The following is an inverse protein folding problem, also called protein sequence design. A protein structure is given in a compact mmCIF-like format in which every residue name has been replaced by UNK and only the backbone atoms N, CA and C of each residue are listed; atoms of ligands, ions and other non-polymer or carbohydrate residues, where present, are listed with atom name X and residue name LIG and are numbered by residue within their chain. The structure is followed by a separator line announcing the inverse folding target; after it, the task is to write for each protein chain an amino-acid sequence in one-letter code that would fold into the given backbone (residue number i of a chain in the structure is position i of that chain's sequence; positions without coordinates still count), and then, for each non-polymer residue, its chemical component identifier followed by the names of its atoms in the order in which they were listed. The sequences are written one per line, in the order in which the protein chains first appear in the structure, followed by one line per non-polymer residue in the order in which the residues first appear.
data_IF_902929126524
#
_entry.id   IF_902929126524
#
_cell.length_a   1.000
_cell.length_b   1.000
_cell.length_c   1.000
_cell.angle_alpha   90.00
_cell.angle_beta   90.00
_cell.angle_gamma   90.00
#
_symmetry.space_group_name_H-M   'P 1'
#
loop_
_entity.id
_entity.type
_entity.pdbx_description
1 polymer ?
#
# COMPACT_ATOMS: atom_id res chain seq x y z
N UNK A 1 -9.08 13.95 13.72
CA UNK A 1 -9.64 14.10 15.20
C UNK A 1 -8.94 12.88 15.82
N UNK A 2 -7.89 12.95 16.77
CA UNK A 2 -6.95 12.11 17.79
C UNK A 2 -8.08 11.50 18.55
N UNK A 3 -7.66 10.30 18.60
CA UNK A 3 -8.45 9.57 20.52
C UNK A 3 -6.83 9.33 21.23
N UNK A 4 -7.41 10.39 22.29
CA UNK A 4 -6.44 10.10 23.07
C UNK A 4 -6.72 8.66 23.91
N UNK A 5 -5.61 7.89 24.63
CA UNK A 5 -5.75 7.00 25.34
C UNK A 5 -4.56 7.28 26.50
N UNK A 6 -5.74 7.51 28.17
CA UNK A 6 -4.21 7.65 28.95
C UNK A 6 -3.63 6.01 29.45
N UNK A 7 -2.34 5.55 29.65
CA UNK A 7 -2.16 4.39 30.15
C UNK A 7 -1.41 4.66 31.61
N UNK A 8 -1.07 3.59 32.35
CA UNK A 8 -0.97 3.92 33.97
C UNK A 8 0.56 3.90 34.29
N UNK A 9 1.02 3.65 33.16
CA UNK A 9 2.85 3.61 33.14
C UNK A 9 3.58 3.52 31.49
N UNK A 10 4.71 3.95 31.63
CA UNK A 10 5.49 3.71 30.49
C UNK A 10 5.89 2.48 30.22
N UNK A 11 5.68 1.80 30.73
CA UNK A 11 5.68 0.08 30.41
C UNK A 11 4.89 -0.40 28.81
N UNK A 12 3.74 -0.18 29.91
CA UNK A 12 2.25 -0.72 29.26
C UNK A 12 1.76 0.58 28.11
N UNK A 13 2.32 1.52 27.66
CA UNK A 13 2.39 2.48 26.62
C UNK A 13 3.38 2.17 25.19
N UNK A 14 4.78 1.69 26.19
CA UNK A 14 5.35 0.93 25.29
C UNK A 14 4.81 0.09 24.62
N UNK A 15 4.82 -1.35 25.40
CA UNK A 15 4.20 -2.34 24.78
C UNK A 15 3.21 -1.72 23.97
N UNK A 16 1.86 -1.25 24.04
CA UNK A 16 1.00 -0.64 23.35
C UNK A 16 1.22 0.09 21.74
N UNK A 17 2.23 0.57 21.95
CA UNK A 17 3.30 1.05 20.70
C UNK A 17 3.96 0.08 20.20
N UNK A 18 4.63 -1.04 20.78
CA UNK A 18 5.10 -1.75 19.78
C UNK A 18 4.40 -3.09 19.66
N UNK A 19 3.14 -2.99 19.76
CA UNK A 19 2.10 -3.64 19.21
C UNK A 19 1.31 -3.33 18.55
N UNK A 20 1.22 -2.02 18.12
CA UNK A 20 0.46 -1.02 16.63
C UNK A 20 -0.45 -0.83 17.72
N UNK A 21 -0.91 -0.73 18.74
CA UNK A 21 -2.79 -0.90 19.06
C UNK A 21 -2.52 0.70 19.47
N UNK A 22 -1.78 1.35 19.53
CA UNK A 22 -1.79 2.82 19.56
C UNK A 22 -0.33 3.30 18.22
N UNK A 23 -0.39 4.30 17.86
CA UNK A 23 0.77 5.25 16.73
C UNK A 23 1.66 5.49 17.47
N UNK A 24 1.44 6.14 18.06
CA UNK A 24 2.12 7.33 18.54
C UNK A 24 1.64 7.33 20.54
N UNK A 25 3.21 7.60 21.38
CA UNK A 25 2.52 7.75 22.56
C UNK A 25 3.29 9.06 23.24
N UNK A 26 3.16 9.60 24.30
CA UNK A 26 3.74 10.70 25.05
C UNK A 26 3.60 10.85 26.39
N UNK A 27 5.37 10.69 26.52
CA UNK A 27 5.28 10.02 28.19
C UNK A 27 5.89 11.77 28.81
N UNK A 28 4.60 12.04 29.56
CA UNK A 28 5.15 13.43 30.38
C UNK A 28 5.97 12.81 32.10
N UNK A 29 7.09 13.34 32.41
CA UNK A 29 7.26 13.30 34.08
C UNK A 29 6.20 13.91 34.98
N UNK A 30 6.37 12.93 36.11
CA UNK A 30 5.82 13.28 37.57
C UNK A 30 5.44 14.41 37.88
N UNK A 31 6.68 15.27 38.25
CA UNK A 31 6.79 16.86 38.42
C UNK A 31 6.78 17.47 37.02
N UNK A 32 6.03 17.16 36.14
CA UNK A 32 5.75 18.07 34.97
C UNK A 32 5.66 19.56 35.34
N UNK A 33 4.15 19.40 36.46
CA UNK A 33 3.50 21.43 36.77
C UNK A 33 4.79 21.75 37.51
N UNK A 34 5.43 21.08 38.43
CA UNK A 34 6.58 21.64 39.66
C UNK A 34 7.79 22.30 38.51
N UNK A 35 8.36 21.55 37.52
CA UNK A 35 9.12 22.07 36.51
C UNK A 35 9.03 22.84 35.64
N UNK A 36 7.64 22.92 35.16
CA UNK A 36 6.85 24.43 34.33
C UNK A 36 6.83 26.07 35.14
N UNK A 37 6.53 26.00 36.70
CA UNK A 37 6.40 26.86 37.23
C UNK A 37 7.87 27.27 37.94
N UNK A 38 8.70 26.36 37.42
CA UNK A 38 10.39 26.49 37.74
C UNK A 38 11.42 27.24 36.43
N UNK A 39 12.60 27.34 36.60
CA UNK A 39 13.66 27.86 35.76
C UNK A 39 14.20 26.46 34.43
N UNK A 40 13.46 25.61 34.96
CA UNK A 40 14.15 23.93 34.76
C UNK A 40 13.82 23.52 32.82
N UNK A 41 14.57 23.15 32.59
CA UNK A 41 13.72 22.36 31.27
C UNK A 41 13.05 21.27 31.28
N UNK A 42 12.39 20.65 31.20
CA UNK A 42 11.43 20.41 30.91
C UNK A 42 11.47 18.63 29.71
N UNK A 43 12.04 17.26 30.21
CA UNK A 43 12.24 16.61 28.86
C UNK A 43 10.75 15.68 28.70
N UNK A 44 10.40 15.85 27.56
CA UNK A 44 8.98 15.31 27.33
C UNK A 44 8.99 14.14 26.30
N UNK A 45 9.21 12.58 27.01
CA UNK A 45 9.37 11.16 26.00
C UNK A 45 8.25 11.33 25.23
N UNK A 46 8.70 11.21 23.45
CA UNK A 46 7.90 10.87 22.69
C UNK A 46 8.54 9.56 22.29
N UNK A 47 6.73 8.60 22.03
CA UNK A 47 6.99 7.53 21.71
C UNK A 47 6.64 7.35 20.29
N UNK A 48 7.30 6.57 19.34
CA UNK A 48 6.76 5.61 17.89
C UNK A 48 7.43 4.49 17.30
N UNK A 49 7.01 3.80 16.33
CA UNK A 49 7.14 2.60 15.82
C UNK A 49 8.68 2.82 14.56
N UNK A 50 7.67 3.72 13.83
CA UNK A 50 8.84 4.39 12.44
C UNK A 50 8.86 5.52 12.36
N UNK A 51 9.80 6.24 12.29
CA UNK A 51 10.30 7.42 11.64
C UNK A 51 8.67 8.45 10.53
N UNK A 52 8.42 7.14 9.58
CA UNK A 52 7.39 7.97 8.56
C UNK A 52 5.94 7.98 9.13
N UNK A 53 5.58 7.00 10.24
CA UNK A 53 3.96 6.96 10.45
C UNK A 53 4.37 8.23 12.22
N UNK A 54 4.79 8.29 12.64
CA UNK A 54 5.70 9.41 13.83
C UNK A 54 5.68 10.49 13.46
N UNK A 55 6.27 11.46 12.36
CA UNK A 55 7.06 12.25 11.79
C UNK A 55 5.70 13.02 12.37
N UNK A 56 4.07 12.89 11.63
CA UNK A 56 3.20 13.61 11.50
C UNK A 56 2.48 14.09 13.52
N UNK A 57 2.24 12.97 14.22
CA UNK A 57 2.29 12.92 15.15
C UNK A 57 3.22 13.50 16.21
N UNK A 58 4.19 13.47 15.91
CA UNK A 58 5.82 14.64 16.39
C UNK A 58 5.53 15.62 16.28
N UNK A 59 5.57 16.35 14.92
CA UNK A 59 5.03 17.60 14.60
C UNK A 59 3.70 17.84 15.09
N UNK A 60 2.91 17.60 15.62
CA UNK A 60 1.59 17.73 16.36
C UNK A 60 1.61 17.98 17.67
N UNK A 61 2.43 17.45 18.25
CA UNK A 61 2.59 17.15 19.67
C UNK A 61 3.74 18.45 20.01
N UNK A 62 4.99 18.42 19.22
CA UNK A 62 5.45 20.37 19.08
C UNK A 62 5.02 20.90 18.89
N UNK A 63 3.93 20.64 17.85
CA UNK A 63 2.98 22.34 18.13
C UNK A 63 2.41 22.61 19.19
N UNK A 64 2.31 21.60 20.13
CA UNK A 64 1.12 21.79 21.26
C UNK A 64 1.70 22.38 22.46
N UNK A 65 3.49 21.45 21.91
CA UNK A 65 4.48 22.01 23.28
C UNK A 65 4.99 23.40 22.87
N UNK A 66 5.00 23.62 21.75
CA UNK A 66 5.54 25.33 21.33
C UNK A 66 4.34 26.17 21.92
N UNK A 67 3.03 25.87 22.12
CA UNK A 67 1.97 26.73 22.50
C UNK A 67 1.67 26.78 23.65
N UNK A 68 1.86 25.70 24.54
CA UNK A 68 2.07 25.53 26.20
C UNK A 68 3.75 26.62 26.58
N UNK A 69 4.66 26.49 25.65
CA UNK A 69 5.61 27.25 25.74
C UNK A 69 5.45 28.16 26.07
N UNK A 70 4.80 29.03 24.91
CA UNK A 70 4.47 30.22 24.90
C UNK A 70 3.77 30.97 26.31
N UNK A 71 2.31 30.26 26.52
CA UNK A 71 2.28 30.86 27.81
C UNK A 71 2.71 30.66 29.29
N UNK A 72 3.37 29.37 29.30
CA UNK A 72 4.62 29.73 30.23
C UNK A 72 5.92 30.91 30.32
N UNK A 73 5.73 30.66 29.10
CA UNK A 73 7.40 31.84 28.96
C UNK A 73 5.83 33.65 29.08
N UNK A 74 5.03 33.45 29.05
CA UNK A 74 4.67 34.55 29.17
C UNK A 74 4.30 35.20 30.59
N UNK A 75 3.72 33.92 31.27
CA UNK A 75 3.37 33.97 33.00
C UNK A 75 5.15 34.17 33.66
N UNK A 76 6.18 33.13 33.25
CA UNK A 76 7.38 33.34 33.77
C UNK A 76 7.74 34.96 33.23
N UNK A 77 7.73 35.70 32.35
CA UNK A 77 7.94 37.21 32.37
C UNK A 77 7.16 37.82 33.19
N UNK A 78 6.13 37.63 33.15
CA UNK A 78 5.00 38.52 33.89
C UNK A 78 5.50 38.83 36.19
N UNK A 79 5.38 37.40 35.79
CA UNK A 79 6.27 37.37 37.34
C UNK A 79 7.62 37.89 37.82
N UNK A 80 8.53 37.82 36.69
CA UNK A 80 10.03 38.83 36.70
C UNK A 80 10.00 40.06 36.75
N UNK A 81 8.45 41.03 36.26
CA UNK A 81 7.99 41.78 35.96
C UNK A 81 7.03 42.37 37.42
N UNK A 82 6.93 41.30 38.34
CA UNK A 82 6.61 42.09 39.58
C UNK A 82 4.86 41.75 39.31
N UNK A 83 4.25 41.05 38.22
CA UNK A 83 2.84 40.51 37.98
C UNK A 83 1.86 40.11 38.97
N UNK A 84 2.55 40.03 40.08
CA UNK A 84 2.05 38.32 40.89
C UNK A 84 2.59 37.36 41.08
N UNK A 85 1.89 35.96 41.64
CA UNK A 85 2.40 34.64 41.88
C UNK A 85 2.17 34.45 39.88
N UNK A 86 3.00 32.99 39.67
CA UNK A 86 3.05 31.91 38.55
C UNK A 86 1.42 31.82 37.96
N UNK A 87 0.70 31.32 38.69
CA UNK A 87 -0.41 30.66 38.44
C UNK A 87 -1.34 31.78 38.22
N UNK A 88 -1.48 33.14 38.96
CA UNK A 88 -1.92 34.42 38.43
C UNK A 88 -1.56 34.55 37.07
N UNK A 89 -0.93 34.71 36.69
CA UNK A 89 -0.21 35.15 35.56
C UNK A 89 -0.44 33.89 34.50
N UNK A 90 -0.11 32.84 34.47
CA UNK A 90 -0.54 32.00 34.18
C UNK A 90 -2.37 31.86 33.60
N UNK A 91 -3.07 32.22 34.60
CA UNK A 91 -4.25 32.07 34.23
C UNK A 91 -4.49 33.24 33.41
N UNK A 92 -3.96 34.27 33.85
CA UNK A 92 -4.02 35.81 32.75
C UNK A 92 -3.69 35.30 31.43
N UNK A 93 -2.71 34.89 31.07
CA UNK A 93 -1.81 34.15 29.57
C UNK A 93 -2.67 33.59 29.21
N UNK A 94 -3.57 32.22 29.94
CA UNK A 94 -4.65 31.30 29.28
C UNK A 94 -6.45 32.34 28.74
N UNK A 95 -5.91 33.23 29.78
CA UNK A 95 -7.66 34.03 29.47
C UNK A 95 -7.45 34.59 27.97
N UNK A 96 -6.36 35.17 27.79
CA UNK A 96 -5.79 36.41 26.88
C UNK A 96 -5.57 35.85 25.68
N UNK A 97 -5.26 34.34 25.75
CA UNK A 97 -4.71 33.40 24.50
C UNK A 97 -5.66 34.00 23.36
N UNK A 98 -7.05 33.88 23.59
CA UNK A 98 -8.23 33.96 22.13
C UNK A 98 -7.56 35.33 21.33
N UNK A 99 -7.14 36.45 22.09
CA UNK A 99 -6.62 37.63 22.04
C UNK A 99 -5.49 37.91 21.33
N UNK A 100 -4.42 37.01 20.91
CA UNK A 100 -3.14 37.24 20.71
C UNK A 100 -3.12 36.25 18.70
N UNK A 101 -3.01 36.80 18.25
CA UNK A 101 -2.97 36.79 16.78
C UNK A 101 -1.81 35.08 17.00
N UNK A 102 -2.37 33.96 16.88
CA UNK A 102 -1.89 33.05 16.39
C UNK A 102 -1.33 33.21 14.88
N UNK A 103 0.25 31.98 15.09
CA UNK A 103 0.76 32.09 13.62
C UNK A 103 -0.39 30.06 13.17
N UNK A 104 -0.49 30.52 12.10
CA UNK A 104 -1.57 29.34 11.71
C UNK A 104 0.19 28.56 10.80
N UNK A 105 0.45 27.49 11.48
CA UNK A 105 1.52 26.79 10.33
C UNK A 105 0.61 25.86 9.66
N UNK A 106 0.21 26.21 8.33
CA UNK A 106 -0.06 24.87 7.54
C UNK A 106 0.89 23.91 6.94
N UNK A 107 1.15 23.00 8.10
CA UNK A 107 2.38 22.17 7.22
C UNK A 107 1.71 21.00 5.84
N UNK A 108 2.25 22.01 4.59
CA UNK A 108 2.09 20.76 3.69
C UNK A 108 3.21 19.95 3.46
N UNK A 109 2.76 18.27 3.76
CA UNK A 109 3.89 17.44 3.05
C UNK A 109 4.06 17.19 2.31
N UNK A 110 5.00 17.57 1.77
CA UNK A 110 5.94 17.50 0.11
C UNK A 110 6.83 16.28 0.49
N UNK A 111 6.43 15.22 -0.84
CA UNK A 111 7.19 13.66 -0.95
C UNK A 111 6.93 12.70 -0.09
N UNK A 112 7.59 12.31 0.13
CA UNK A 112 7.23 10.61 0.27
C UNK A 112 6.03 10.05 1.48
N UNK A 113 6.36 11.26 1.61
CA UNK A 113 4.85 11.08 3.08
C UNK A 113 3.63 11.82 2.59
N UNK A 114 3.67 12.30 1.71
CA UNK A 114 2.17 12.88 1.03
C UNK A 114 1.61 11.61 0.03
N UNK A 115 2.22 10.60 0.47
CA UNK A 115 1.80 9.77 -0.94
C UNK A 115 0.81 8.29 0.26
N UNK A 116 0.81 8.68 1.41
CA UNK A 116 0.34 8.07 2.42
C UNK A 116 -1.03 8.66 2.81
N UNK A 117 -0.95 10.15 2.84
CA UNK A 117 -2.07 10.40 3.35
C UNK A 117 -3.47 9.91 3.07
N UNK A 118 -4.07 10.08 3.77
CA UNK A 118 -5.47 9.13 4.24
C UNK A 118 -5.44 7.56 3.73
N UNK A 119 -3.92 7.05 3.03
CA UNK A 119 -4.25 5.39 2.94
C UNK A 119 -2.83 4.98 3.68
N UNK A 120 -2.87 3.82 4.43
CA UNK A 120 -2.02 2.97 5.36
C UNK A 120 -0.89 2.56 4.36
N UNK A 121 0.18 2.32 5.15
CA UNK A 121 1.35 1.52 4.64
C UNK A 121 1.25 0.35 4.29
N UNK A 122 0.00 -0.29 5.63
CA UNK A 122 -0.18 -2.07 5.25
C UNK A 122 -1.46 -1.90 3.89
N UNK A 123 -2.46 -0.99 4.19
CA UNK A 123 -3.08 -1.34 2.70
C UNK A 123 -2.40 -0.79 1.30
N UNK A 124 -1.60 0.12 1.24
CA UNK A 124 -0.31 -0.10 -0.31
C UNK A 124 0.53 -1.31 -0.33
N UNK A 125 0.95 -2.10 0.70
CA UNK A 125 1.85 -3.09 1.37
C UNK A 125 0.94 -4.37 0.46
N UNK A 126 -0.58 -4.66 1.31
CA UNK A 126 -1.68 -5.72 0.75
C UNK A 126 -1.93 -5.88 -0.55
N UNK A 127 -2.35 -4.73 -1.50
CA UNK A 127 -2.64 -4.14 -2.43
C UNK A 127 -1.29 -5.05 -3.44
N UNK A 128 -0.04 -4.17 -3.27
CA UNK A 128 1.41 -4.78 -3.92
C UNK A 128 1.08 -6.08 -3.31
N UNK A 129 1.44 -6.49 -2.80
CA UNK A 129 1.40 -8.23 -2.14
C UNK A 129 0.63 -9.01 -3.25
N UNK A 130 -1.00 -8.47 -3.25
CA UNK A 130 -1.77 -9.35 -3.99
C UNK A 130 -1.74 -9.68 -5.36
N UNK A 131 -0.77 -8.36 -6.14
CA UNK A 131 -0.55 -8.11 -7.46
C UNK A 131 0.52 -8.71 -7.92
N UNK A 132 2.01 -8.46 -6.86
CA UNK A 132 3.02 -9.42 -7.18
C UNK A 132 2.62 -10.44 -6.98
N UNK A 133 2.14 -11.65 -6.14
CA UNK A 133 2.30 -12.75 -5.65
C UNK A 133 0.86 -13.51 -6.88
N UNK A 134 -0.03 -13.28 -7.37
CA UNK A 134 -1.07 -12.94 -8.32
C UNK A 134 -0.29 -13.40 -9.66
N UNK A 135 0.21 -12.84 -9.87
CA UNK A 135 1.53 -12.62 -11.38
C UNK A 135 2.14 -13.71 -10.90
N UNK A 136 3.21 -13.37 -9.95
CA UNK A 136 4.14 -14.38 -9.53
C UNK A 136 3.92 -16.20 -9.68
N UNK A 137 2.30 -16.50 -9.02
CA UNK A 137 1.83 -17.89 -9.17
C UNK A 137 1.31 -18.56 -10.41
N UNK A 138 0.96 -17.53 -11.14
CA UNK A 138 0.46 -17.75 -12.66
C UNK A 138 1.50 -18.12 -13.34
N UNK A 139 2.71 -16.70 -12.96
CA UNK A 139 3.77 -17.27 -13.98
C UNK A 139 4.60 -18.25 -13.51
N UNK A 140 4.71 -18.84 -12.52
CA UNK A 140 5.39 -20.34 -11.90
C UNK A 140 4.81 -21.49 -13.16
N UNK A 141 3.32 -21.51 -12.77
CA UNK A 141 2.57 -22.55 -13.22
C UNK A 141 2.55 -22.68 -14.99
N UNK A 142 3.40 -21.30 -15.42
CA UNK A 142 3.07 -21.48 -16.77
C UNK A 142 4.21 -23.00 -17.29
N UNK A 143 5.07 -23.18 -16.27
CA UNK A 143 5.49 -24.54 -16.70
C UNK A 143 5.23 -26.01 -16.55
N UNK A 144 3.86 -26.38 -16.08
CA UNK A 144 2.67 -26.86 -16.19
C UNK A 144 1.99 -27.38 -17.83
N UNK A 145 2.46 -26.21 -18.24
CA UNK A 145 1.35 -26.22 -19.93
C UNK A 145 2.62 -26.29 -20.87
N UNK A 146 3.91 -26.84 -20.30
CA UNK A 146 4.95 -27.42 -21.35
C UNK A 146 4.68 -28.49 -20.95
N UNK A 147 4.87 -29.04 -19.31
CA UNK A 147 4.77 -30.60 -19.27
C UNK A 147 3.49 -30.92 -19.76
N UNK A 148 2.06 -30.85 -19.85
CA UNK A 148 1.30 -31.18 -20.84
C UNK A 148 1.61 -31.39 -22.19
N UNK A 149 2.08 -30.38 -22.66
CA UNK A 149 2.82 -30.51 -23.84
C UNK A 149 3.81 -31.76 -24.54
N UNK A 150 4.91 -32.00 -23.95
CA UNK A 150 5.92 -32.56 -23.78
C UNK A 150 5.27 -34.00 -23.76
N UNK A 151 4.47 -34.32 -22.17
CA UNK A 151 3.28 -35.74 -22.32
C UNK A 151 2.83 -36.11 -23.26
N UNK A 152 2.60 -35.42 -24.40
CA UNK A 152 1.57 -35.30 -25.61
C UNK A 152 0.07 -35.65 -25.18
N UNK A 153 -0.30 -34.88 -23.88
CA UNK A 153 -1.18 -34.56 -23.15
C UNK A 153 -2.44 -33.89 -24.80
N UNK A 154 -1.61 -32.69 -24.76
CA UNK A 154 -2.28 -31.89 -25.77
C UNK A 154 -2.90 -32.58 -27.10
N UNK A 155 -1.87 -33.31 -27.40
CA UNK A 155 -2.36 -34.16 -28.75
C UNK A 155 -2.87 -34.72 -28.78
N UNK A 156 -3.27 -35.93 -27.63
CA UNK A 156 -4.19 -36.77 -27.02
C UNK A 156 -5.51 -36.31 -27.08
N UNK A 157 -5.86 -34.93 -26.58
CA UNK A 157 -6.80 -34.43 -26.54
C UNK A 157 -7.40 -33.88 -28.26
N UNK A 158 -6.62 -33.72 -29.09
CA UNK A 158 -6.77 -33.30 -30.10
C UNK A 158 -7.17 -34.07 -31.00
N UNK A 159 -6.60 -35.84 -30.57
CA UNK A 159 -7.47 -36.54 -31.23
C UNK A 159 -9.40 -37.15 -30.89
N UNK A 160 -9.57 -36.57 -29.79
CA UNK A 160 -11.20 -36.51 -29.71
C UNK A 160 -11.66 -35.04 -30.33
N UNK A 161 -13.17 -35.09 -30.10
CA UNK A 161 -13.82 -34.04 -30.84
C UNK A 161 -13.57 -33.27 -30.21
N UNK A 162 -12.73 -32.46 -29.99
CA UNK A 162 -12.41 -31.17 -28.90
C UNK A 162 -11.56 -30.19 -29.89
N UNK A 163 -12.22 -29.04 -29.80
CA UNK A 163 -11.92 -27.90 -31.04
C UNK A 163 -10.74 -27.48 -30.05
N UNK A 164 -9.53 -26.75 -30.50
CA UNK A 164 -8.24 -26.13 -30.42
C UNK A 164 -7.95 -25.53 -29.22
N UNK A 165 -9.51 -24.60 -29.66
CA UNK A 165 -10.26 -23.48 -28.62
C UNK A 165 -10.51 -23.78 -27.09
N UNK A 166 -11.10 -24.53 -27.25
CA UNK A 166 -11.60 -25.01 -25.96
C UNK A 166 -10.38 -25.71 -25.11
N UNK A 167 -9.34 -26.45 -25.54
CA UNK A 167 -8.53 -26.46 -24.98
C UNK A 167 -7.83 -25.56 -24.48
N UNK A 168 -7.91 -24.53 -25.17
CA UNK A 168 -6.58 -23.21 -24.76
C UNK A 168 -7.56 -22.31 -23.61
N UNK A 169 -8.96 -22.52 -24.14
CA UNK A 169 -9.63 -21.36 -23.12
C UNK A 169 -9.61 -22.68 -22.02
N UNK A 170 -9.62 -23.78 -22.04
CA UNK A 170 -9.54 -24.81 -20.71
C UNK A 170 -8.16 -24.41 -19.58
N UNK A 171 -7.28 -24.32 -20.49
CA UNK A 171 -5.60 -24.02 -20.11
C UNK A 171 -5.80 -22.88 -19.72
N UNK A 172 -6.36 -21.91 -19.97
CA UNK A 172 -6.28 -20.51 -19.60
C UNK A 172 -7.41 -20.06 -18.51
N UNK A 173 -8.79 -20.72 -18.50
CA UNK A 173 -9.34 -21.13 -17.83
C UNK A 173 -8.77 -21.45 -15.88
N UNK A 174 -8.31 -22.18 -16.40
CA UNK A 174 -7.76 -22.84 -15.13
C UNK A 174 -6.43 -21.99 -14.41
N UNK A 175 -5.57 -21.13 -14.91
CA UNK A 175 -4.25 -20.49 -14.82
C UNK A 175 -5.59 -19.41 -13.95
N UNK A 176 -6.24 -18.50 -14.93
CA UNK A 176 -7.44 -17.38 -14.32
C UNK A 176 -8.02 -17.77 -12.55
N UNK A 177 -8.86 -18.90 -12.38
CA UNK A 177 -9.21 -19.87 -11.65
C UNK A 177 -8.17 -19.73 -10.40
N UNK A 178 -6.88 -20.31 -10.42
CA UNK A 178 -6.12 -20.43 -9.40
C UNK A 178 -5.53 -18.44 -9.34
N UNK A 179 -5.71 -18.14 -9.76
CA UNK A 179 -5.12 -16.66 -9.62
C UNK A 179 -6.29 -16.02 -9.04
N UNK A 180 -7.44 -16.07 -9.39
CA UNK A 180 -8.45 -15.62 -9.13
C UNK A 180 -9.10 -16.06 -7.28
N UNK A 181 -8.72 -17.08 -7.16
CA UNK A 181 -8.96 -17.75 -6.17
C UNK A 181 -7.69 -17.10 -4.82
N UNK A 182 -6.62 -17.18 -5.20
CA UNK A 182 -5.26 -16.79 -4.34
C UNK A 182 -5.87 -15.08 -4.31
N UNK A 183 -6.16 -14.18 -5.33
CA UNK A 183 -6.65 -13.31 -5.07
C UNK A 183 -7.65 -12.71 -3.99
N UNK A 184 -8.79 -13.15 -4.20
CA UNK A 184 -9.98 -13.53 -3.11
C UNK A 184 -9.64 -13.88 -1.96
N UNK A 185 -8.49 -15.16 -1.53
CA UNK A 185 -7.62 -15.24 -0.29
C UNK A 185 -7.33 -14.01 0.10
N UNK A 186 -5.68 -13.45 -0.59
CA UNK A 186 -5.92 -12.12 -0.09
C UNK A 186 -6.61 -10.89 0.41
N UNK A 187 -7.69 -10.91 -0.76
CA UNK A 187 -8.65 -9.67 0.05
C UNK A 187 -9.29 -9.81 1.17
N UNK A 188 -9.95 -11.57 1.12
CA UNK A 188 -10.43 -11.60 2.29
C UNK A 188 -9.94 -11.69 3.44
N UNK A 189 -8.61 -12.30 3.08
CA UNK A 189 -7.47 -11.97 4.91
C UNK A 189 -7.73 -10.92 5.51
N UNK A 190 -6.95 -9.65 3.99
CA UNK A 190 -6.60 -8.18 4.72
C UNK A 190 -7.66 -7.76 4.84
N UNK A 191 -8.57 -7.75 4.09
CA UNK A 191 -10.09 -6.72 4.82
C UNK A 191 -10.56 -7.36 6.18
N UNK A 192 -10.63 -8.81 6.49
CA UNK A 192 -11.71 -9.19 7.50
C UNK A 192 -10.60 -9.51 9.21
N UNK A 193 -9.44 -9.61 8.58
CA UNK A 193 -8.14 -10.40 9.80
C UNK A 193 -7.62 -8.97 10.33
N UNK A 194 -7.59 -7.77 8.88
CA UNK A 194 -6.45 -6.54 9.44
C UNK A 194 -7.02 -4.88 9.14
N UNK A 195 -8.51 -5.18 8.71
CA UNK A 195 -9.28 -4.05 7.99
C UNK A 195 -8.76 -3.72 7.23
N UNK A 196 -7.95 -3.76 6.55
CA UNK A 196 -6.93 -3.54 4.93
C UNK A 196 -8.90 -2.80 3.82
N UNK A 197 -8.91 -1.35 3.88
CA UNK A 197 -9.66 -0.92 2.67
C UNK A 197 -9.27 -1.43 1.56
N UNK A 198 -10.37 -1.48 0.70
CA UNK A 198 -10.13 -1.41 -0.95
C UNK A 198 -10.82 -1.07 -1.54
N UNK A 199 -10.81 0.12 -1.41
CA UNK A 199 -11.79 1.16 -2.19
C UNK A 199 -13.77 0.89 -2.40
N UNK A 200 -13.68 1.28 -3.33
CA UNK A 200 -15.26 1.22 -3.62
C UNK A 200 -14.65 -0.64 -4.68
N UNK A 201 -16.14 -1.36 -3.67
CA UNK A 201 -15.75 -2.84 -3.95
C UNK A 201 -16.17 -3.81 -5.28
N UNK A 202 -16.83 -2.71 -5.88
CA UNK A 202 -16.94 -2.99 -7.29
C UNK A 202 -15.99 -2.71 -8.50
N UNK A 203 -15.46 -1.85 -8.12
CA UNK A 203 -14.02 -1.55 -8.83
C UNK A 203 -12.84 -2.29 -8.48
N UNK A 204 -12.77 -2.29 -7.07
CA UNK A 204 -11.52 -2.99 -6.57
C UNK A 204 -11.56 -4.79 -7.45
N UNK A 205 -12.90 -5.47 -7.64
CA UNK A 205 -13.02 -6.54 -7.65
C UNK A 205 -12.55 -6.48 -9.48
N UNK A 206 -13.48 -5.51 -10.03
CA UNK A 206 -13.36 -5.22 -11.76
C UNK A 206 -11.33 -5.13 -11.73
N UNK A 207 -11.18 -4.65 -11.21
CA UNK A 207 -9.34 -4.53 -11.37
C UNK A 207 -8.68 -5.96 -11.13
N UNK A 208 -8.76 -6.48 -10.17
CA UNK A 208 -8.33 -7.31 -9.46
C UNK A 208 -8.40 -8.61 -10.84
N UNK A 209 -10.46 -9.04 -11.16
CA UNK A 209 -10.57 -9.79 -12.00
C UNK A 209 -9.86 -9.80 -13.21
N UNK A 210 -9.85 -8.16 -14.08
CA UNK A 210 -8.68 -7.99 -15.08
C UNK A 210 -7.20 -7.97 -14.82
N UNK A 211 -6.75 -8.35 -13.83
CA UNK A 211 -5.44 -8.48 -13.17
C UNK A 211 -5.04 -9.98 -13.51
N UNK A 212 -6.17 -10.91 -12.79
CA UNK A 212 -6.03 -11.96 -12.89
C UNK A 212 -6.09 -12.66 -14.54
N UNK A 213 -6.66 -11.98 -15.43
CA UNK A 213 -7.00 -12.15 -17.32
C UNK A 213 -5.52 -11.94 -17.11
N UNK A 214 -5.10 -10.99 -17.29
CA UNK A 214 -3.98 -10.40 -17.47
C UNK A 214 -2.63 -11.44 -17.28
N UNK A 215 -2.32 -11.80 -15.95
CA UNK A 215 -1.55 -12.93 -14.99
C UNK A 215 -1.71 -14.11 -15.60
N UNK A 216 -3.07 -14.78 -16.31
CA UNK A 216 -3.31 -15.93 -17.13
C UNK A 216 -3.09 -15.91 -18.36
N UNK A 217 -3.06 -14.86 -19.06
CA UNK A 217 -2.48 -14.43 -20.40
C UNK A 217 -0.60 -14.69 -20.53
N UNK A 218 -0.46 -13.75 -19.78
CA UNK A 218 0.94 -13.44 -19.55
C UNK A 218 1.63 -15.13 -18.97
N UNK A 219 0.95 -15.69 -18.15
CA UNK A 219 1.35 -17.38 -18.19
C UNK A 219 1.63 -18.02 -19.25
N UNK A 220 0.52 -17.99 -19.88
CA UNK A 220 -0.11 -19.01 -21.03
C UNK A 220 1.15 -18.80 -22.28
N UNK A 221 1.86 -17.32 -22.59
CA UNK A 221 2.31 -16.80 -23.22
C UNK A 221 3.88 -17.69 -23.00
N UNK A 222 3.87 -17.66 -21.78
CA UNK A 222 5.88 -17.95 -21.24
C UNK A 222 5.48 -19.52 -21.53
N UNK A 223 4.51 -20.30 -20.93
CA UNK A 223 4.15 -21.65 -21.43
C UNK A 223 4.61 -22.11 -22.63
N UNK A 224 4.05 -21.40 -23.86
CA UNK A 224 3.76 -21.14 -24.87
C UNK A 224 5.22 -21.02 -25.88
N UNK A 225 5.92 -20.05 -25.32
CA UNK A 225 7.20 -19.92 -26.21
C UNK A 225 8.60 -20.67 -25.23
N UNK A 226 8.17 -21.66 -24.10
CA UNK A 226 9.47 -22.12 -23.52
C UNK A 226 9.41 -23.34 -24.27
N UNK A 227 10.87 -24.41 -24.07
CA UNK A 227 11.02 -25.18 -24.58
C UNK A 227 10.84 -26.34 -23.85
N UNK A 228 11.26 -26.08 -21.97
CA UNK A 228 10.94 -26.87 -20.94
C UNK A 228 10.55 -26.11 -20.65
N UNK A 229 9.95 -27.66 -18.72
CA UNK A 229 9.03 -26.77 -17.88
C UNK A 229 10.16 -25.85 -16.83
N UNK A 230 11.20 -26.36 -16.34
CA UNK A 230 12.40 -25.78 -15.57
C UNK A 230 12.64 -24.18 -16.40
N UNK A 231 12.82 -24.23 -17.76
CA UNK A 231 13.11 -22.92 -18.28
C UNK A 231 11.44 -21.68 -17.85
N UNK A 232 10.80 -22.56 -18.17
CA UNK A 232 8.94 -21.86 -17.96
C UNK A 232 9.05 -21.23 -16.80
N UNK A 233 9.34 -22.17 -15.66
CA UNK A 233 9.26 -21.65 -14.51
C UNK A 233 10.53 -20.33 -14.06
N UNK A 234 11.55 -20.50 -14.22
CA UNK A 234 12.51 -19.58 -14.18
C UNK A 234 12.14 -18.34 -15.00
N UNK A 235 12.10 -18.91 -16.32
CA UNK A 235 11.89 -17.02 -16.76
C UNK A 235 10.59 -16.46 -16.13
N UNK A 236 9.11 -17.65 -15.63
CA UNK A 236 8.37 -16.83 -15.28
C UNK A 236 8.74 -16.14 -13.72
N UNK A 237 9.77 -16.92 -12.72
CA UNK A 237 9.87 -16.80 -11.81
C UNK A 237 10.45 -14.93 -11.83
N UNK A 238 11.73 -14.86 -12.83
CA UNK A 238 12.04 -13.77 -13.32
C UNK A 238 11.40 -12.54 -13.83
N UNK A 239 10.70 -13.02 -14.81
CA UNK A 239 9.82 -11.97 -15.10
C UNK A 239 8.71 -11.65 -14.02
N UNK A 240 8.36 -11.98 -13.43
CA UNK A 240 7.28 -11.71 -12.48
C UNK A 240 7.43 -10.96 -11.65
N UNK A 241 9.02 -11.04 -11.09
CA UNK A 241 9.72 -10.02 -10.13
C UNK A 241 10.23 -9.26 -10.34
N UNK A 242 10.70 -9.01 -11.74
CA UNK A 242 11.48 -8.23 -12.29
C UNK A 242 9.90 -6.70 -12.77
N UNK A 243 8.99 -7.37 -13.37
CA UNK A 243 7.71 -6.42 -13.94
C UNK A 243 6.63 -6.49 -12.56
N UNK A 244 7.20 -7.19 -11.85
CA UNK A 244 6.70 -6.38 -10.51
C UNK A 244 7.32 -5.58 -9.75
N UNK A 245 8.38 -5.64 -9.67
CA UNK A 245 9.65 -4.81 -9.23
C UNK A 245 9.24 -3.16 -10.29
N UNK A 246 9.57 -3.44 -11.24
CA UNK A 246 9.50 -1.82 -12.01
C UNK A 246 8.00 -1.50 -12.68
N UNK A 247 7.06 -2.39 -12.23
CA UNK A 247 5.78 -1.98 -11.67
C UNK A 247 4.96 -1.23 -10.48
N UNK A 248 5.93 -1.15 -9.67
CA UNK A 248 5.72 -0.55 -8.17
C UNK A 248 4.93 -0.84 -7.31
N UNK A 249 5.19 -2.46 -7.50
CA UNK A 249 4.57 -3.72 -6.33
C UNK A 249 5.81 -3.71 -5.41
N UNK A 250 7.28 -3.47 -5.55
CA UNK A 250 8.41 -3.24 -4.53
C UNK A 250 8.72 -1.69 -4.00
N UNK A 251 8.74 -0.99 -5.49
CA UNK A 251 9.00 0.20 -5.12
C UNK A 251 8.16 1.06 -5.37
N UNK A 252 7.35 1.69 -4.25
CA UNK A 252 6.62 3.05 -5.02
C UNK A 252 6.91 3.80 -6.18
N UNK A 253 5.85 3.67 -7.30
CA UNK A 253 6.13 4.22 -8.64
C UNK A 253 6.61 5.64 -8.75
N UNK A 254 5.98 6.77 -6.99
CA UNK A 254 6.82 8.07 -6.61
C UNK A 254 8.28 8.17 -6.14
N UNK A 255 9.22 7.08 -5.92
CA UNK A 255 10.02 7.01 -5.76
C UNK A 255 10.85 6.95 -6.77
N UNK A 256 10.50 6.14 -7.60
CA UNK A 256 11.26 5.97 -8.93
C UNK A 256 11.94 7.37 -9.89
N UNK A 257 13.15 6.91 -10.27
CA UNK A 257 13.22 8.45 -11.34
C UNK A 257 12.62 8.31 -12.43
N UNK A 258 12.18 9.57 -12.79
CA UNK A 258 11.15 9.51 -14.09
C UNK A 258 11.09 8.49 -14.99
N UNK A 259 12.67 8.10 -15.78
CA UNK A 259 12.69 6.96 -17.03
C UNK A 259 12.50 5.59 -16.38
N UNK A 260 12.86 5.82 -15.17
CA UNK A 260 11.79 4.24 -14.60
C UNK A 260 10.44 4.26 -14.58
N UNK A 261 9.77 5.73 -14.32
CA UNK A 261 8.17 5.74 -14.34
C UNK A 261 7.78 5.34 -15.69
N UNK A 262 8.54 5.86 -16.30
CA UNK A 262 8.37 5.95 -18.05
C UNK A 262 7.99 4.76 -18.50
N UNK A 263 9.31 3.37 -18.20
CA UNK A 263 8.75 2.37 -17.99
C UNK A 263 7.72 1.34 -17.46
N UNK A 264 7.42 1.98 -16.27
CA UNK A 264 6.14 1.21 -15.37
C UNK A 264 5.11 1.38 -16.30
N UNK A 265 4.37 2.93 -17.21
CA UNK A 265 3.44 2.10 -17.89
C UNK A 265 2.83 1.07 -19.33
N UNK A 266 4.38 0.88 -19.59
CA UNK A 266 4.39 -0.38 -20.16
C UNK A 266 4.10 -1.74 -19.48
N UNK A 267 3.76 -1.58 -18.14
CA UNK A 267 3.65 -3.03 -17.17
C UNK A 267 2.61 -2.53 -16.70
N UNK A 268 1.36 -4.07 -16.82
CA UNK A 268 0.37 -3.90 -16.14
C UNK A 268 0.02 -3.92 -14.46
N UNK A 269 1.14 -3.92 -13.57
CA UNK A 269 1.35 -3.73 -12.74
C UNK A 269 0.88 -2.41 -12.26
N UNK A 270 1.43 -1.73 -13.06
CA UNK A 270 1.16 -0.06 -12.42
C UNK A 270 0.26 0.58 -12.55
N UNK A 271 -0.47 -0.30 -13.64
CA UNK A 271 -1.69 0.50 -13.78
C UNK A 271 -2.68 -0.38 -12.55
N UNK A 272 -2.68 -1.14 -12.23
CA UNK A 272 -3.28 -1.89 -11.45
C UNK A 272 -2.93 -1.72 -9.97
N UNK A 273 -1.80 -1.18 -9.81
CA UNK A 273 -1.56 -0.76 -8.02
C UNK A 273 -2.26 1.01 -7.86
N UNK A 274 -1.83 1.39 -9.21
CA UNK A 274 -2.12 3.40 -9.69
C UNK A 274 -3.82 3.27 -9.12
N UNK A 275 -4.60 2.33 -9.73
CA UNK A 275 -6.32 2.60 -9.78
C UNK A 275 -6.40 1.59 -8.50
N UNK A 276 -6.11 0.72 -7.84
CA UNK A 276 -6.47 0.32 -6.15
C UNK A 276 -6.08 1.10 -5.30
N UNK A 277 -4.49 2.22 -5.11
CA UNK A 277 -4.35 2.98 -4.53
C UNK A 277 -5.44 4.27 -4.47
N UNK A 278 -5.94 4.66 -6.31
CA UNK A 278 -6.86 6.19 -5.98
C UNK A 278 -8.33 5.74 -5.77
N UNK A 279 -8.45 4.35 -5.37
CA UNK A 279 -9.77 3.98 -5.16
C UNK A 279 -9.78 4.05 -3.81
N UNK A 280 -9.12 3.99 -2.53
CA UNK A 280 -8.79 4.09 -1.65
C UNK A 280 -8.23 5.39 -1.27
N UNK A 281 -7.62 6.02 -1.68
CA UNK A 281 -7.10 7.63 -1.21
C UNK A 281 -8.27 8.45 -1.84
N UNK A 282 -8.79 8.37 -2.99
CA UNK A 282 -9.73 9.53 -3.59
C UNK A 282 -11.22 9.14 -2.91
N UNK A 283 -11.32 7.62 -2.97
CA UNK A 283 -12.74 7.42 -2.56
C UNK A 283 -13.37 7.84 -3.90
N UNK A 284 -13.06 7.27 -4.98
CA UNK A 284 -13.86 6.89 -6.46
C UNK A 284 -14.62 6.08 -6.31
N UNK A 285 -15.42 5.74 -7.61
CA UNK A 285 -15.56 4.61 -8.06
C UNK A 285 -15.29 4.09 -9.26
N UNK A 286 -16.05 3.27 -9.62
CA UNK A 286 -15.02 2.25 -11.70
C UNK A 286 -15.28 3.37 -12.39
N UNK A 287 -15.75 4.56 -12.48
CA UNK A 287 -15.46 5.98 -13.45
C UNK A 287 -14.10 6.53 -13.47
N UNK A 288 -13.45 6.22 -12.19
CA UNK A 288 -12.44 7.43 -11.56
C UNK A 288 -11.22 6.51 -12.28
N UNK A 289 -11.46 5.11 -11.95
CA UNK A 289 -10.64 4.20 -12.38
C UNK A 289 -10.71 4.23 -14.42
N UNK A 290 -11.62 4.48 -15.05
CA UNK A 290 -11.93 4.11 -15.97
C UNK A 290 -10.69 3.77 -16.86
N UNK A 291 -9.78 4.90 -17.32
CA UNK A 291 -8.59 4.67 -18.16
C UNK A 291 -7.83 3.52 -17.34
N UNK A 292 -7.54 3.19 -16.07
CA UNK A 292 -6.94 2.19 -15.65
C UNK A 292 -7.55 0.42 -16.23
N UNK A 293 -8.47 0.68 -16.12
CA UNK A 293 -9.52 -0.42 -17.00
C UNK A 293 -9.29 -0.82 -17.99
N UNK A 294 -9.58 -0.09 -18.86
CA UNK A 294 -9.25 -0.06 -20.43
C UNK A 294 -7.98 -0.48 -20.80
N UNK A 295 -6.55 0.12 -19.94
CA UNK A 295 -5.62 -0.10 -20.58
C UNK A 295 -5.22 -1.93 -19.85
N UNK A 296 -5.71 -2.43 -18.63
CA UNK A 296 -5.46 -3.46 -18.18
C UNK A 296 -6.48 -4.48 -19.07
N UNK A 297 -7.49 -4.25 -20.01
CA UNK A 297 -8.01 -4.89 -20.97
C UNK A 297 -7.43 -4.98 -22.00
N UNK A 298 -6.61 -3.94 -22.37
CA UNK A 298 -5.79 -3.91 -23.89
C UNK A 298 -4.32 -4.86 -23.51
N UNK A 299 -3.96 -5.18 -22.00
CA UNK A 299 -2.86 -5.52 -21.91
C UNK A 299 -3.84 -6.86 -21.65
N UNK A 300 -4.65 -7.46 -21.18
CA UNK A 300 -5.29 -9.49 -21.04
C UNK A 300 -5.78 -9.42 -23.03
N UNK A 301 -6.11 -8.82 -23.63
CA UNK A 301 -6.60 -8.87 -25.31
C UNK A 301 -5.48 -9.02 -26.07
N UNK A 302 -4.09 -8.40 -25.96
CA UNK A 302 -2.95 -8.34 -26.03
C UNK A 302 -2.37 -9.87 -26.02
N UNK A 303 -1.87 -10.19 -24.79
CA UNK A 303 -1.54 -10.83 -23.90
C UNK A 303 -2.05 -12.47 -24.49
N UNK A 304 -3.16 -12.40 -24.42
CA UNK A 304 -4.34 -13.81 -24.50
C UNK A 304 -4.31 -14.00 -26.40
N UNK A 305 -4.22 -12.53 -27.07
CA UNK A 305 -3.63 -13.27 -28.29
C UNK A 305 -2.94 -13.55 -28.91
N UNK A 306 -1.43 -13.03 -28.50
CA UNK A 306 -0.45 -13.68 -28.25
C UNK A 306 -0.05 -14.81 -28.27
N UNK A 307 -0.79 -15.48 -26.58
CA UNK A 307 -0.62 -16.85 -25.94
C UNK A 307 -1.16 -17.71 -26.91
N UNK A 308 -2.57 -17.33 -27.31
CA UNK A 308 -2.89 -18.12 -28.18
C UNK A 308 -2.58 -18.23 -29.66
N UNK A 309 -1.99 -17.62 -30.14
CA UNK A 309 -1.39 -17.38 -30.95
C UNK A 309 0.11 -18.48 -31.57
N UNK A 310 0.41 -18.17 -30.41
CA UNK A 310 2.13 -19.08 -30.23
C UNK A 310 1.65 -20.50 -29.81
N UNK A 311 0.38 -20.57 -28.91
CA UNK A 311 0.35 -22.18 -28.38
C UNK A 311 -0.52 -22.83 -29.88
N UNK A 312 -1.44 -22.40 -30.99
CA UNK A 312 -1.55 -22.72 -32.16
C UNK A 312 -0.67 -23.42 -32.40
N UNK A 313 0.59 -22.48 -32.92
CA UNK A 313 1.78 -22.77 -34.06
C UNK A 313 2.38 -23.81 -32.94
N UNK A 314 2.49 -23.92 -31.40
CA UNK A 314 3.52 -25.07 -30.66
C UNK A 314 2.74 -26.53 -31.28
N UNK A 315 1.70 -26.16 -31.18
CA UNK A 315 1.13 -28.12 -31.27
C UNK A 315 0.98 -27.81 -32.43
N UNK A 316 0.63 -27.61 -34.03
CA UNK A 316 0.41 -27.81 -34.89
C UNK A 316 1.75 -28.07 -36.01
N UNK A 317 3.44 -27.32 -35.11
CA UNK A 317 4.43 -27.42 -36.17
C UNK A 317 4.71 -28.60 -34.77
#
# INVERSE_FOLDING_TARGET
MFTIVQFPDEASLRTAVERGTVEAGVVLPADYGTRLAGSGVVDIGFLGTTETVTSGYRAAVEAAIAEQQALVSAARTAVKLGAGTYDQAYAVAQTRRPDVAGVAVTVEQVGADSMFQGYSQFTFGAQTQLLLFTFLTSMTAAGQLVLTRRLGVSRRMMSTPTSMTTIILGETLGRFLVALFQALFVVVITATVFNVSWGDPVAAATIILLFCIVSAGAAMLVGAVSQNADQASSLGVFAGLALGALGGCMVPLAFMPEAMQTVAKAIPHSWAITALSSLVRDGGGIDSVATNLVVLAGFAVVLLGLATWRFRKAITG
#
